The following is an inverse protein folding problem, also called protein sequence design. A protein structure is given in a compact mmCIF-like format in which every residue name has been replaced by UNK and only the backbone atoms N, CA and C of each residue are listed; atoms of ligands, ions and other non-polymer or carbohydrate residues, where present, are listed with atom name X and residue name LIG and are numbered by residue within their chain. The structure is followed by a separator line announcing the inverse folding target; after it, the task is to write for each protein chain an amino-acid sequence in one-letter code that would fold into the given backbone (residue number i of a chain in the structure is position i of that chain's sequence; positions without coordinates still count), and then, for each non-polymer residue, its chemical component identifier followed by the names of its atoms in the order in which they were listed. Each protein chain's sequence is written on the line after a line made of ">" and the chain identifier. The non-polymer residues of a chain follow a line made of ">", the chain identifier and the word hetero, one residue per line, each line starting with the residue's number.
data_IF_794372158830
#
_entry.id   IF_794372158830
#
_cell.length_a   1.000
_cell.length_b   1.000
_cell.length_c   1.000
_cell.angle_alpha   90.00
_cell.angle_beta   90.00
_cell.angle_gamma   90.00
#
_symmetry.space_group_name_H-M   'P 1'
#
loop_
_entity.id
_entity.type
_entity.pdbx_description
1 polymer ?
#
# COMPACT_ATOMS: atom_id res chain seq x y z
N UNK A 1 15.24 26.50 21.16
CA UNK A 1 14.33 24.71 21.51
C UNK A 1 13.02 25.18 20.23
N UNK A 2 13.33 24.98 19.43
CA UNK A 2 12.50 25.70 17.78
C UNK A 2 12.91 24.70 17.01
N UNK A 3 13.79 24.00 17.14
CA UNK A 3 14.56 23.21 15.89
C UNK A 3 14.29 21.44 16.06
N UNK A 4 13.69 21.38 17.46
CA UNK A 4 14.05 19.60 17.91
C UNK A 4 12.02 19.33 17.37
N UNK A 5 11.14 19.99 17.45
CA UNK A 5 9.93 19.70 17.27
C UNK A 5 9.58 19.61 15.68
N UNK A 6 10.65 20.31 15.15
CA UNK A 6 10.46 20.56 13.58
C UNK A 6 10.72 18.72 12.70
N UNK A 7 12.15 18.55 13.71
CA UNK A 7 12.61 16.97 13.52
C UNK A 7 11.89 15.79 13.97
N UNK A 8 10.57 16.27 14.84
CA UNK A 8 9.37 15.26 15.16
C UNK A 8 8.51 15.10 14.32
N UNK A 9 7.61 16.30 14.15
CA UNK A 9 7.19 15.99 12.70
C UNK A 9 7.45 15.53 11.23
N UNK A 10 8.66 15.45 11.25
CA UNK A 10 9.08 14.98 9.91
C UNK A 10 8.82 13.63 10.02
N UNK A 11 9.35 12.76 11.57
CA UNK A 11 9.52 11.41 11.36
C UNK A 11 7.83 10.55 11.30
N UNK A 12 7.55 11.33 12.60
CA UNK A 12 5.83 10.77 11.87
C UNK A 12 5.13 10.64 10.78
N UNK A 13 5.51 11.72 9.84
CA UNK A 13 4.70 11.28 8.32
C UNK A 13 5.76 10.44 7.85
N UNK A 14 6.43 9.89 8.10
CA UNK A 14 7.28 8.75 7.44
C UNK A 14 6.88 7.66 8.00
N UNK A 15 6.74 7.18 8.85
CA UNK A 15 6.43 6.17 9.77
C UNK A 15 4.83 5.92 10.11
N UNK A 16 3.82 7.10 9.65
CA UNK A 16 2.54 6.71 9.55
C UNK A 16 2.50 6.20 7.70
N UNK A 17 3.19 6.89 7.08
CA UNK A 17 3.45 6.40 5.74
C UNK A 17 3.79 4.80 5.15
N UNK A 18 4.61 4.54 5.87
CA UNK A 18 4.66 3.24 6.14
C UNK A 18 3.88 1.72 6.61
N UNK A 19 3.01 2.56 7.94
CA UNK A 19 1.86 2.19 8.32
C UNK A 19 0.49 1.62 7.13
N UNK A 20 0.65 2.95 6.40
CA UNK A 20 -0.63 2.83 5.43
C UNK A 20 -0.60 1.78 4.48
N UNK A 21 0.93 1.78 3.45
CA UNK A 21 1.71 1.22 2.49
C UNK A 21 1.02 -0.58 3.33
N UNK A 22 1.75 -0.84 4.45
CA UNK A 22 1.65 -2.12 4.90
C UNK A 22 0.37 -2.39 5.14
N UNK A 23 -0.39 -1.61 5.76
CA UNK A 23 -2.32 -1.72 6.20
C UNK A 23 -2.69 -2.51 4.50
N UNK A 24 -2.32 -1.66 3.53
CA UNK A 24 -2.64 -2.02 2.10
C UNK A 24 -2.38 -3.10 1.22
N UNK A 25 -0.94 -3.82 1.79
CA UNK A 25 -0.29 -4.95 1.89
C UNK A 25 -0.91 -6.10 1.94
N UNK A 26 -1.70 -5.95 3.47
CA UNK A 26 -2.01 -6.71 4.05
C UNK A 26 -3.86 -6.90 3.51
N UNK A 27 -3.90 -5.88 2.90
CA UNK A 27 -5.59 -6.04 2.55
C UNK A 27 -5.35 -6.22 1.30
N UNK A 28 -4.55 -6.17 -0.03
CA UNK A 28 -3.99 -6.80 -0.98
C UNK A 28 -4.15 -8.15 -1.09
N UNK A 29 -3.15 -8.88 -0.15
CA UNK A 29 -3.04 -10.15 0.58
C UNK A 29 -4.05 -11.03 0.87
N UNK A 30 -5.03 -10.40 1.68
CA UNK A 30 -6.30 -10.90 2.01
C UNK A 30 -7.47 -10.89 0.99
N UNK A 31 -7.41 -10.09 0.19
CA UNK A 31 -8.51 -10.10 -0.85
C UNK A 31 -8.32 -10.71 -2.33
N UNK A 32 -9.24 -11.96 -2.27
CA UNK A 32 -9.43 -13.23 -3.08
C UNK A 32 -9.38 -12.45 -4.70
N UNK A 33 -10.08 -11.36 -4.93
CA UNK A 33 -10.37 -11.06 -6.30
C UNK A 33 -9.53 -9.81 -6.79
N UNK A 34 -8.53 -9.41 -5.77
CA UNK A 34 -7.59 -8.15 -5.91
C UNK A 34 -8.63 -7.28 -5.14
N UNK A 35 -7.72 -5.87 -5.41
CA UNK A 35 -9.05 -4.78 -4.88
C UNK A 35 -8.75 -3.12 -6.44
N UNK A 36 -9.39 -2.87 -6.62
CA UNK A 36 -9.47 -1.72 -7.55
C UNK A 36 -8.86 -0.53 -6.75
N UNK A 37 -8.42 0.65 -7.49
CA UNK A 37 -7.91 2.18 -6.82
C UNK A 37 -9.04 2.57 -6.01
N UNK A 38 -10.79 2.71 -6.58
CA UNK A 38 -11.47 2.74 -5.77
C UNK A 38 -12.13 2.53 -4.34
N UNK A 39 -11.86 0.93 -4.68
CA UNK A 39 -11.97 0.34 -3.15
C UNK A 39 -10.94 0.54 -1.99
N UNK A 40 -9.39 1.29 -2.48
CA UNK A 40 -8.34 1.30 -2.06
C UNK A 40 -8.80 2.91 -1.22
N UNK A 41 -9.00 3.53 -2.65
CA UNK A 41 -9.41 4.97 -1.63
C UNK A 41 -11.27 4.77 -0.46
N UNK A 42 -11.79 4.42 -0.97
CA UNK A 42 -12.80 4.20 0.29
C UNK A 42 -12.43 3.49 1.50
N UNK A 43 -11.76 2.50 1.42
CA UNK A 43 -11.18 1.62 2.42
C UNK A 43 -10.18 2.20 3.55
N UNK A 44 -9.83 3.19 2.86
CA UNK A 44 -8.45 3.79 3.85
C UNK A 44 -8.64 5.40 3.60
N UNK A 45 -10.08 5.61 3.35
CA UNK A 45 -10.99 7.04 3.33
C UNK A 45 -9.10 8.09 2.71
N UNK A 46 -8.78 7.89 1.62
CA UNK A 46 -7.45 8.29 1.55
C UNK A 46 -8.30 9.12 -0.39
N UNK A 47 -7.54 10.10 -0.70
CA UNK A 47 -7.43 10.77 -2.09
C UNK A 47 -7.14 9.60 -3.26
N UNK A 48 -7.72 10.07 -4.57
CA UNK A 48 -6.94 8.62 -5.43
C UNK A 48 -5.62 8.82 -5.59
N UNK A 49 -4.93 10.19 -5.99
CA UNK A 49 -3.62 10.17 -6.11
C UNK A 49 -2.38 9.54 -5.04
N UNK A 50 -3.74 9.72 -3.42
CA UNK A 50 -3.03 8.78 -2.76
C UNK A 50 -3.21 7.38 -2.55
N UNK A 51 -4.39 6.61 -3.06
CA UNK A 51 -4.00 5.58 -3.46
C UNK A 51 -3.12 5.05 -4.41
N UNK A 52 -2.85 5.99 -5.71
CA UNK A 52 -2.36 4.68 -6.74
C UNK A 52 -0.82 5.05 -6.04
N UNK A 53 -0.47 6.21 -5.03
CA UNK A 53 0.83 6.32 -4.75
C UNK A 53 1.11 5.56 -3.79
N UNK A 54 0.26 4.69 -2.91
CA UNK A 54 0.33 3.48 -2.16
C UNK A 54 0.88 2.57 -2.62
N UNK A 55 -0.07 1.66 -4.16
CA UNK A 55 -0.38 0.98 -4.86
C UNK A 55 0.79 0.73 -5.03
N UNK A 56 1.66 2.06 -5.93
CA UNK A 56 2.94 2.18 -6.68
C UNK A 56 3.82 1.91 -5.48
N UNK A 57 3.52 2.34 -4.29
CA UNK A 57 4.50 1.73 -3.26
C UNK A 57 4.57 0.38 -3.14
N UNK A 58 3.57 -0.25 -2.62
CA UNK A 58 3.32 -1.79 -2.50
C UNK A 58 3.83 -2.32 -3.89
N UNK A 59 3.82 -2.16 -4.94
CA UNK A 59 4.32 -2.97 -6.44
C UNK A 59 6.30 -3.10 -6.28
N UNK A 60 6.50 -1.61 -5.53
CA UNK A 60 8.16 -1.50 -5.47
C UNK A 60 8.61 -2.08 -4.42
N UNK A 61 7.87 -2.30 -3.58
CA UNK A 61 8.48 -2.63 -2.23
C UNK A 61 8.44 -4.20 -1.60
N UNK A 62 7.43 -5.04 -2.89
CA UNK A 62 6.79 -6.28 -2.29
C UNK A 62 6.65 -7.14 -3.92
N UNK A 63 7.19 -8.20 -3.88
CA UNK A 63 7.10 -9.23 -5.19
C UNK A 63 5.83 -9.80 -5.14
N UNK A 64 5.03 -10.11 -6.30
CA UNK A 64 4.09 -10.76 -6.65
C UNK A 64 3.01 -10.23 -6.33
N UNK A 65 2.81 -8.46 -6.70
CA UNK A 65 1.33 -7.40 -6.22
C UNK A 65 1.06 -7.97 -8.29
N UNK A 66 -0.13 -8.55 -8.66
CA UNK A 66 -0.72 -8.81 -9.86
C UNK A 66 -2.03 -8.11 -9.98
N UNK A 67 -2.22 -8.50 -11.49
CA UNK A 67 -3.76 -7.78 -11.59
C UNK A 67 -4.66 -8.96 -11.78
N UNK A 68 -5.59 -9.23 -10.87
CA UNK A 68 -6.31 -10.57 -11.34
C UNK A 68 -7.53 -9.70 -12.10
N UNK A 69 -8.08 -10.64 -13.08
CA UNK A 69 -9.03 -10.50 -14.17
C UNK A 69 -10.59 -10.53 -13.16
N UNK A 70 -11.20 -9.52 -13.01
CA UNK A 70 -12.67 -9.67 -12.56
C UNK A 70 -13.76 -9.28 -13.76
N UNK A 71 -13.39 -9.46 -14.71
CA UNK A 71 -14.46 -9.23 -15.89
C UNK A 71 -14.98 -7.51 -16.32
N UNK A 72 -14.31 -6.30 -15.31
CA UNK A 72 -14.67 -5.48 -15.63
C UNK A 72 -13.65 -4.11 -16.23
N UNK A 73 -13.85 -3.38 -16.85
CA UNK A 73 -12.96 -2.31 -17.13
C UNK A 73 -12.09 -1.51 -16.00
N UNK A 74 -12.10 -2.08 -15.05
CA UNK A 74 -11.35 -2.08 -13.77
C UNK A 74 -9.79 -2.68 -13.09
N UNK A 75 -8.92 -2.58 -13.22
CA UNK A 75 -7.65 -3.20 -12.72
C UNK A 75 -7.84 -3.68 -11.37
N UNK A 76 -7.95 -4.78 -10.95
CA UNK A 76 -7.75 -5.14 -9.59
C UNK A 76 -6.84 -5.87 -9.14
N UNK A 77 -6.24 -5.18 -7.91
CA UNK A 77 -4.27 -5.55 -7.38
C UNK A 77 -4.59 -6.40 -6.90
N UNK A 78 -3.88 -7.86 -6.85
CA UNK A 78 -4.04 -8.88 -5.76
C UNK A 78 -2.69 -9.15 -5.05
N UNK A 79 -1.98 -9.11 -3.85
CA UNK A 79 -1.11 -9.90 -3.47
C UNK A 79 -0.60 -11.08 -2.82
N UNK A 80 -0.02 -11.94 -3.87
CA UNK A 80 0.22 -13.50 -3.70
C UNK A 80 0.26 -13.57 -1.98
N UNK A 81 -0.36 -15.00 -1.68
CA UNK A 81 -0.76 -14.97 -0.28
C UNK A 81 0.93 -15.18 0.54
N UNK A 82 1.96 -15.92 -0.09
CA UNK A 82 3.50 -15.90 0.27
C UNK A 82 4.20 -14.43 0.04
N UNK A 83 3.65 -13.59 -0.30
CA UNK A 83 4.64 -12.07 -0.64
C UNK A 83 5.26 -11.40 0.43
N UNK A 84 4.45 -11.21 1.36
CA UNK A 84 4.93 -10.97 3.18
C UNK A 84 6.04 -11.25 3.39
N UNK A 85 5.65 -12.74 3.56
CA UNK A 85 6.90 -13.82 3.85
C UNK A 85 7.92 -13.54 2.97
N UNK A 86 7.96 -12.95 1.55
CA UNK A 86 9.50 -12.29 0.85
C UNK A 86 10.00 -11.38 1.25
N UNK A 87 9.27 -10.74 2.14
CA UNK A 87 10.16 -9.31 2.88
C UNK A 87 11.61 -9.62 2.48
N UNK A 88 12.32 -9.22 1.98
CA UNK A 88 14.13 -9.00 1.73
C UNK A 88 14.04 -7.34 2.61
N UNK A 89 15.25 -8.39 3.48
CA UNK A 89 16.25 -7.57 4.54
C UNK A 89 16.35 -6.63 3.94
N UNK A 90 16.35 -4.83 3.95
CA UNK A 90 16.99 -3.53 3.67
C UNK A 90 18.56 -3.85 4.10
N UNK A 91 19.33 -4.47 3.49
CA UNK A 91 20.73 -4.95 3.72
C UNK A 91 21.68 -3.98 2.86
#
# INVERSE_FOLDING_TARGET
>A
METSEMQEKKSTIRYERVKDVLDLAIRLQAARGGMTIDEIQEELSVSRRTAERMRNTVEWAFAGLETVPAGDNKLHWRLESNALRRLVPIT
#
